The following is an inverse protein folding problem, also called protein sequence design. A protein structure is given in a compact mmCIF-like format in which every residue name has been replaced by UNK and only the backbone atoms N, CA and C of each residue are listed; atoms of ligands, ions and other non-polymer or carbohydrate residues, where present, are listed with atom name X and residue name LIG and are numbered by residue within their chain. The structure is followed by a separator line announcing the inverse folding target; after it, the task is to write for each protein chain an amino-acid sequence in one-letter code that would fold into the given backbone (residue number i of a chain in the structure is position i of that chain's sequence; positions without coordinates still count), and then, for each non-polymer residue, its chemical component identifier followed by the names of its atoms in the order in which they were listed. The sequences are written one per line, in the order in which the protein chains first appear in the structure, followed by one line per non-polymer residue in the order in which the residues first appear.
data_IF_538516685973
#
_entry.id   IF_538516685973
#
_cell.length_a   1.000
_cell.length_b   1.000
_cell.length_c   1.000
_cell.angle_alpha   90.00
_cell.angle_beta   90.00
_cell.angle_gamma   90.00
#
_symmetry.space_group_name_H-M   'P 1'
#
loop_
_entity.id
_entity.type
_entity.pdbx_description
1 polymer ?
#
# COMPACT_ATOMS: atom_id res chain seq x y z
N UNK A 1 6.64 27.39 -23.11
CA UNK A 1 7.43 25.76 -23.24
C UNK A 1 7.57 25.79 -21.84
N UNK A 2 6.88 24.14 -21.45
CA UNK A 2 7.17 23.96 -19.70
C UNK A 2 8.03 23.67 -19.37
N UNK A 3 9.32 23.86 -18.39
CA UNK A 3 10.12 23.31 -18.04
C UNK A 3 11.12 21.93 -17.63
N UNK A 4 11.86 21.69 -18.02
CA UNK A 4 12.27 20.44 -18.18
C UNK A 4 11.66 19.49 -16.60
N UNK A 5 12.37 20.53 -15.53
CA UNK A 5 12.78 19.59 -14.63
C UNK A 5 10.83 19.50 -14.07
N UNK A 6 9.69 19.92 -14.34
CA UNK A 6 8.36 20.08 -14.38
C UNK A 6 7.59 18.43 -14.72
N UNK A 7 8.75 17.93 -16.14
CA UNK A 7 7.99 16.79 -16.72
C UNK A 7 8.29 15.89 -15.63
N UNK A 8 9.50 15.62 -14.91
CA UNK A 8 10.51 14.46 -13.85
C UNK A 8 9.16 14.52 -13.33
N UNK A 9 8.55 15.47 -12.38
CA UNK A 9 7.73 14.94 -11.27
C UNK A 9 6.45 14.54 -11.80
N UNK A 10 5.96 14.74 -13.07
CA UNK A 10 4.57 14.60 -13.72
C UNK A 10 4.89 12.70 -14.00
N UNK A 11 6.25 12.05 -14.68
CA UNK A 11 6.32 10.92 -14.98
C UNK A 11 6.30 9.92 -13.63
N UNK A 12 7.15 10.82 -12.46
CA UNK A 12 7.19 9.84 -11.63
C UNK A 12 6.31 9.19 -10.24
N UNK A 13 5.21 10.67 -10.66
CA UNK A 13 3.64 10.50 -9.68
C UNK A 13 3.21 9.08 -10.94
N UNK A 14 3.12 9.19 -12.15
CA UNK A 14 2.55 7.81 -13.19
C UNK A 14 2.86 6.45 -12.70
N UNK A 15 4.76 6.86 -12.78
CA UNK A 15 5.47 5.50 -12.69
C UNK A 15 4.88 4.64 -11.43
N UNK A 16 4.94 5.86 -9.86
CA UNK A 16 4.06 5.14 -9.03
C UNK A 16 2.85 4.54 -8.76
N UNK A 17 1.45 5.65 -9.27
CA UNK A 17 0.51 4.91 -9.93
C UNK A 17 0.60 3.48 -10.55
N UNK A 18 1.53 3.18 -11.55
CA UNK A 18 1.26 2.21 -12.37
C UNK A 18 2.32 0.86 -11.34
N UNK A 19 3.14 1.75 -10.55
CA UNK A 19 3.65 0.67 -9.58
C UNK A 19 2.43 0.26 -8.91
N UNK A 20 1.61 0.88 -7.80
CA UNK A 20 0.81 0.76 -6.95
C UNK A 20 -0.58 -0.29 -7.61
N UNK A 21 -0.90 -0.11 -8.47
CA UNK A 21 -1.52 -0.76 -9.15
C UNK A 21 -1.15 -2.66 -9.76
N UNK A 22 -0.15 -2.89 -10.13
CA UNK A 22 0.65 -3.25 -10.48
C UNK A 22 1.08 -4.18 -8.88
N UNK A 23 1.50 -4.05 -7.88
CA UNK A 23 1.83 -4.52 -6.75
C UNK A 23 -0.11 -4.50 -5.90
N UNK A 24 -1.02 -4.27 -6.26
CA UNK A 24 -2.06 -4.83 -6.12
C UNK A 24 -2.50 -6.17 -6.41
N UNK A 25 -1.91 -6.15 -7.82
CA UNK A 25 -2.37 -7.76 -8.70
C UNK A 25 -1.64 -8.22 -8.22
N UNK A 26 -0.10 -8.07 -8.00
CA UNK A 26 0.50 -9.19 -7.86
C UNK A 26 0.23 -9.75 -6.71
N UNK A 27 -0.14 -8.76 -5.43
CA UNK A 27 -0.95 -9.22 -3.83
C UNK A 27 -1.62 -9.87 -3.81
N UNK A 28 -2.86 -9.83 -4.84
CA UNK A 28 -3.91 -10.47 -5.15
C UNK A 28 -3.54 -12.17 -6.30
N UNK A 29 -2.96 -12.12 -6.53
CA UNK A 29 -2.13 -13.29 -7.24
C UNK A 29 -1.60 -14.27 -6.26
N UNK A 30 -0.51 -13.72 -5.19
CA UNK A 30 0.11 -14.39 -4.16
C UNK A 30 -1.04 -14.95 -3.38
N UNK A 31 -1.73 -13.64 -2.91
CA UNK A 31 -2.98 -14.28 -1.88
C UNK A 31 -3.53 -15.30 -2.33
N UNK A 32 -4.24 -15.86 -3.44
CA UNK A 32 -5.25 -16.55 -4.46
C UNK A 32 -4.15 -17.67 -4.52
N UNK A 33 -3.08 -18.07 -4.94
CA UNK A 33 -1.76 -18.54 -4.61
C UNK A 33 -1.47 -19.52 -3.26
N UNK A 34 -1.41 -18.55 -2.17
CA UNK A 34 -1.23 -19.34 -1.10
C UNK A 34 -2.40 -18.98 -0.20
N UNK A 35 -3.88 -19.21 -0.55
CA UNK A 35 -5.18 -19.69 0.26
C UNK A 35 -5.30 -20.71 0.58
N UNK A 36 -4.60 -21.75 -0.40
CA UNK A 36 -5.05 -23.37 0.40
C UNK A 36 -3.74 -23.52 1.58
N UNK A 37 -2.74 -23.02 1.54
CA UNK A 37 -1.35 -23.29 1.96
C UNK A 37 -1.49 -22.51 3.84
N UNK A 38 -2.36 -21.88 3.23
CA UNK A 38 -2.51 -20.78 5.41
C UNK A 38 -2.56 -22.18 6.25
N UNK A 39 -2.85 -22.83 5.65
CA UNK A 39 -3.51 -23.64 7.38
C UNK A 39 -2.11 -24.62 7.83
N UNK A 40 -1.37 -25.00 6.75
CA UNK A 40 -0.17 -25.20 6.51
C UNK A 40 1.02 -24.51 7.20
N UNK A 41 1.03 -23.54 6.58
CA UNK A 41 1.95 -22.12 7.12
C UNK A 41 1.76 -21.26 8.05
N UNK A 42 0.61 -21.49 8.76
CA UNK A 42 0.11 -20.66 9.90
C UNK A 42 -0.86 -21.59 11.35
N UNK A 43 -1.35 -22.69 10.55
CA UNK A 43 -1.74 -23.55 11.87
C UNK A 43 -1.50 -23.54 13.11
N UNK A 44 -0.28 -23.53 13.37
CA UNK A 44 0.17 -23.44 14.49
C UNK A 44 0.51 -22.12 15.17
N UNK A 45 -0.16 -20.90 14.81
CA UNK A 45 -0.14 -19.51 14.84
C UNK A 45 -1.27 -18.74 14.79
N UNK A 46 -2.68 -18.64 14.91
CA UNK A 46 -3.46 -18.24 14.72
C UNK A 46 -4.25 -17.21 14.51
N UNK A 47 -3.09 -16.38 15.11
CA UNK A 47 -2.65 -14.91 15.55
C UNK A 47 -2.10 -14.34 13.97
N UNK A 48 -0.99 -14.94 13.83
CA UNK A 48 -0.39 -14.28 12.55
C UNK A 48 -1.38 -14.82 11.32
N UNK A 49 -2.17 -16.56 11.44
CA UNK A 49 -2.85 -16.41 9.91
C UNK A 49 -4.56 -15.27 10.38
N UNK A 50 -5.10 -14.80 11.36
CA UNK A 50 -5.91 -13.82 11.13
C UNK A 50 -5.47 -12.52 10.37
N UNK A 51 -4.26 -11.96 11.16
CA UNK A 51 -3.66 -11.11 10.84
C UNK A 51 -3.70 -10.80 9.11
N UNK A 52 -3.35 -11.83 8.37
CA UNK A 52 -3.16 -11.92 6.64
C UNK A 52 -4.63 -12.14 6.35
N UNK A 53 -5.68 -12.78 6.84
CA UNK A 53 -6.60 -13.11 6.45
C UNK A 53 -7.25 -12.10 6.38
N UNK A 54 -7.29 -11.33 7.56
CA UNK A 54 -8.07 -9.93 7.74
C UNK A 54 -7.58 -9.04 7.69
N UNK A 55 -6.77 -8.20 8.63
CA UNK A 55 -5.86 -7.38 9.00
C UNK A 55 -5.26 -6.94 7.63
N UNK A 56 -5.06 -7.39 7.30
CA UNK A 56 -3.83 -7.24 5.87
C UNK A 56 -4.50 -6.87 5.14
N UNK A 57 -5.41 -7.54 4.42
CA UNK A 57 -6.46 -7.27 3.03
C UNK A 57 -6.95 -6.27 3.47
N UNK A 58 -7.87 -6.31 4.53
CA UNK A 58 -8.63 -4.97 4.92
C UNK A 58 -7.76 -3.55 4.34
N UNK A 59 -6.31 -3.78 5.16
CA UNK A 59 -5.53 -2.15 4.80
C UNK A 59 -5.11 -2.26 3.05
N UNK A 60 -4.59 -3.20 2.78
CA UNK A 60 -3.96 -2.92 1.27
C UNK A 60 -5.73 -2.39 0.46
N UNK A 61 -6.86 -2.77 1.31
CA UNK A 61 -8.02 -2.39 0.30
C UNK A 61 -8.12 -0.58 0.60
N UNK A 62 -7.97 -0.45 1.83
CA UNK A 62 -7.90 0.71 2.15
C UNK A 62 -7.16 1.93 1.66
N UNK A 63 -5.67 0.87 2.06
CA UNK A 63 -4.59 1.82 0.91
C UNK A 63 -4.76 1.99 -0.44
N UNK A 64 -5.45 1.37 -1.18
CA UNK A 64 -5.86 1.37 -2.78
C UNK A 64 -6.85 2.19 -3.20
N UNK A 65 -7.94 2.14 -2.27
CA UNK A 65 -9.59 3.40 -2.07
C UNK A 65 -8.45 4.67 -1.78
N UNK A 66 -7.13 5.06 -0.95
CA UNK A 66 -6.80 6.07 -0.90
C UNK A 66 -5.64 6.41 -1.78
N UNK A 67 -5.31 5.73 -2.72
CA UNK A 67 -4.62 6.16 -4.07
C UNK A 67 -5.50 6.37 -5.18
N UNK A 68 -6.87 5.47 -5.34
CA UNK A 68 -7.76 5.86 -5.99
C UNK A 68 -8.45 7.48 -5.96
N UNK A 69 -8.86 7.66 -4.30
CA UNK A 69 -9.14 8.99 -4.11
C UNK A 69 -8.29 10.26 -4.55
N UNK A 70 -7.19 9.86 -4.84
CA UNK A 70 -6.06 11.32 -4.52
C UNK A 70 -6.17 11.19 -5.81
N UNK A 71 -6.42 10.70 -7.01
CA UNK A 71 -6.39 10.64 -8.13
C UNK A 71 -8.00 11.33 -8.51
N UNK A 72 -8.97 11.56 -7.88
CA UNK A 72 -10.07 12.05 -7.98
C UNK A 72 -10.18 13.10 -7.24
N UNK A 73 -9.29 13.31 -6.61
CA UNK A 73 -9.06 14.70 -5.50
C UNK A 73 -8.09 15.51 -6.01
N UNK A 74 -7.04 15.11 -6.84
CA UNK A 74 -6.51 16.03 -8.06
C UNK A 74 -7.04 16.70 -8.93
N UNK A 75 -8.33 16.28 -9.70
CA UNK A 75 -8.76 16.52 -10.71
C UNK A 75 -9.76 18.22 -10.24
N UNK A 76 -9.87 17.88 -9.01
CA UNK A 76 -10.38 19.55 -8.01
C UNK A 76 -9.73 20.48 -8.05
N UNK A 77 -8.08 20.26 -8.26
CA UNK A 77 -7.27 21.31 -7.83
C UNK A 77 -7.12 22.10 -8.99
N UNK A 78 -6.78 23.82 -9.09
CA UNK A 78 -7.02 25.02 -9.74
C UNK A 78 -6.05 24.95 -10.19
N UNK A 79 -4.52 24.50 -9.67
CA UNK A 79 -3.25 24.83 -10.11
C UNK A 79 -2.56 23.50 -10.49
N UNK A 80 -1.48 23.60 -11.27
CA UNK A 80 -0.73 22.09 -11.85
C UNK A 80 -0.42 21.59 -10.87
N UNK A 81 0.68 22.87 -10.16
CA UNK A 81 1.30 22.02 -9.11
C UNK A 81 0.82 21.37 -7.96
N UNK A 82 -0.67 21.80 -7.74
CA UNK A 82 -1.58 21.32 -6.61
C UNK A 82 -2.01 20.16 -7.01
N UNK A 83 -2.28 19.87 -8.26
CA UNK A 83 -2.76 18.51 -8.80
C UNK A 83 -1.98 17.57 -8.62
N UNK A 84 -0.26 17.66 -8.78
CA UNK A 84 0.44 16.43 -8.49
C UNK A 84 1.02 16.28 -7.32
N UNK A 85 0.73 17.01 -6.42
CA UNK A 85 0.91 17.32 -4.79
C UNK A 85 -0.11 16.73 -4.08
N UNK A 86 -1.20 16.04 -4.30
CA UNK A 86 -2.32 15.60 -4.04
C UNK A 86 -2.11 14.22 -4.12
N UNK A 87 -1.27 14.34 -5.32
CA UNK A 87 -1.59 12.59 -6.03
C UNK A 87 -0.33 12.07 -5.10
N UNK A 88 0.61 12.87 -4.99
CA UNK A 88 1.62 12.64 -4.31
C UNK A 88 1.50 12.12 -2.92
N UNK A 89 1.25 12.87 -2.27
CA UNK A 89 0.43 12.68 -1.15
C UNK A 89 -0.22 11.51 -0.30
N UNK A 90 -1.49 11.18 -1.46
CA UNK A 90 -2.15 10.51 -1.08
C UNK A 90 -1.59 8.57 -1.78
N UNK A 91 -0.68 9.10 -2.42
CA UNK A 91 0.21 7.82 -2.84
C UNK A 91 1.03 7.63 -2.10
N UNK A 92 1.84 8.44 -1.42
CA UNK A 92 2.49 8.36 -0.07
C UNK A 92 2.28 7.68 1.15
N UNK A 93 1.05 8.17 1.69
CA UNK A 93 -0.28 7.41 2.52
C UNK A 93 -0.24 6.15 2.29
N UNK A 94 -1.14 6.15 1.03
CA UNK A 94 -1.01 4.81 0.63
C UNK A 94 -0.23 3.98 0.30
N UNK A 95 1.26 3.75 0.04
CA UNK A 95 2.39 3.22 0.24
C UNK A 95 3.11 2.60 1.37
N UNK A 96 2.88 3.77 2.21
CA UNK A 96 3.09 3.91 4.24
C UNK A 96 2.54 2.80 4.53
N UNK A 97 0.94 2.96 4.11
CA UNK A 97 -0.60 1.70 4.80
C UNK A 97 0.61 0.37 4.53
N UNK A 98 0.72 0.70 2.96
CA UNK A 98 1.44 -1.02 2.64
C UNK A 98 2.46 -1.22 3.37
N UNK A 99 3.75 -0.77 3.02
CA UNK A 99 4.88 -1.03 4.08
C UNK A 99 4.76 -1.67 5.45
N UNK A 100 3.72 -0.56 5.97
CA UNK A 100 3.22 -1.01 7.70
C UNK A 100 2.67 -1.85 8.03
N UNK A 101 1.75 -2.43 6.48
CA UNK A 101 1.11 -3.98 7.17
C UNK A 101 2.15 -4.95 6.77
N UNK A 102 3.34 -4.91 6.02
CA UNK A 102 4.59 -6.60 5.83
C UNK A 102 4.73 -6.30 7.10
N UNK A 103 4.79 -7.94 7.54
CA UNK A 103 4.95 -7.89 8.67
C UNK A 103 6.77 -8.08 8.96
N UNK A 104 7.61 -6.88 9.31
CA UNK A 104 8.87 -7.26 9.48
C UNK A 104 9.41 -7.89 10.13
N UNK A 105 10.90 -8.54 10.13
CA UNK A 105 11.34 -8.96 11.50
C UNK A 105 11.43 -8.29 12.18
N UNK A 106 11.50 -6.86 11.94
CA UNK A 106 11.69 -5.89 13.14
C UNK A 106 10.63 -6.12 13.96
N UNK A 107 9.49 -5.82 13.68
CA UNK A 107 8.38 -5.68 14.30
C UNK A 107 8.25 -7.06 15.25
N UNK A 108 8.04 -8.09 14.95
CA UNK A 108 8.33 -9.23 15.41
C UNK A 108 9.41 -9.15 17.13
N UNK A 109 11.02 -8.26 16.64
CA UNK A 109 11.51 -8.27 17.16
C UNK A 109 11.11 -6.98 18.67
N UNK A 110 9.75 -6.13 17.82
CA UNK A 110 9.54 -5.08 18.38
C UNK A 110 7.86 -5.45 19.50
N UNK A 111 7.78 -6.82 19.14
CA UNK A 111 6.56 -7.14 20.10
C UNK A 111 7.17 -8.46 20.83
N UNK A 112 8.59 -8.80 20.75
CA UNK A 112 8.73 -9.53 22.26
C UNK A 112 9.31 -8.50 23.45
N UNK A 113 9.53 -7.02 22.83
CA UNK A 113 9.79 -5.74 23.67
C UNK A 113 8.38 -5.36 24.41
N UNK A 114 7.11 -5.77 23.54
CA UNK A 114 5.92 -5.59 24.19
C UNK A 114 5.30 -6.51 24.42
N UNK A 115 5.70 -7.01 25.77
CA UNK A 115 4.17 -8.33 26.03
C UNK A 115 3.05 -8.18 26.32
N UNK A 116 2.52 -7.27 25.70
CA UNK A 116 1.03 -7.03 26.37
C UNK A 116 0.07 -7.02 25.52
N UNK A 117 0.26 -8.59 24.48
CA UNK A 117 -1.09 -9.72 25.04
C UNK A 117 -0.78 -10.99 25.49
#
# INVERSE_FOLDING_TARGET
GRSPVLTWHRSAAIIAMVLCHVQLVVGIILYANNFGTFEERFGERPDLMRFWKMEHIATMILAIALVTMGRSLSKKAKTEPGKQLRIAVFYLIGLFLMLAMIPWPFMAKFSHMYQWI
#
